data_IF_284525138441
#
_entry.id   IF_284525138441
#
_cell.length_a   1.000
_cell.length_b   1.000
_cell.length_c   1.000
_cell.angle_alpha   90.00
_cell.angle_beta   90.00
_cell.angle_gamma   90.00
#
_symmetry.space_group_name_H-M   'P 1'
#
loop_
_entity.id
_entity.type
_entity.pdbx_description
1 polymer ?
#
# COMPACT_ATOMS: atom_id res chain seq x y z
N UNK A 1 15.25 32.63 8.82
CA UNK A 1 15.74 32.44 8.45
C UNK A 1 17.10 32.22 9.16
N UNK A 2 17.79 33.18 9.46
CA UNK A 2 19.30 32.89 10.56
C UNK A 2 19.37 31.67 11.29
N UNK A 3 18.11 32.18 12.71
CA UNK A 3 18.19 30.80 13.34
C UNK A 3 18.08 29.75 12.84
N UNK A 4 17.42 29.68 12.14
CA UNK A 4 17.27 27.69 11.46
C UNK A 4 18.23 27.79 10.63
N UNK A 5 18.82 28.00 9.92
CA UNK A 5 20.30 28.34 9.26
C UNK A 5 21.82 27.71 10.37
N UNK A 6 21.39 28.21 11.45
CA UNK A 6 22.78 28.37 12.17
C UNK A 6 22.69 26.71 12.91
N UNK A 7 21.55 25.90 12.79
CA UNK A 7 21.18 24.62 13.42
C UNK A 7 20.53 23.74 12.19
N UNK A 8 20.51 24.14 11.12
CA UNK A 8 20.13 23.46 10.18
C UNK A 8 18.63 22.67 10.42
N UNK A 9 17.63 23.46 11.07
CA UNK A 9 16.63 22.96 11.22
C UNK A 9 15.72 23.43 9.80
N UNK A 10 15.13 22.35 9.17
CA UNK A 10 13.97 22.63 8.10
C UNK A 10 12.52 23.15 8.28
N UNK A 11 12.22 23.90 7.98
CA UNK A 11 10.84 24.31 7.90
C UNK A 11 9.50 23.32 7.48
N UNK A 12 8.98 23.22 8.31
CA UNK A 12 7.72 22.68 8.57
C UNK A 12 6.63 23.74 8.28
N UNK A 13 6.41 24.70 6.88
CA UNK A 13 5.43 25.55 6.70
C UNK A 13 3.76 25.58 6.68
N UNK A 14 3.36 25.76 8.16
CA UNK A 14 2.47 25.06 8.65
C UNK A 14 0.88 25.75 7.71
N UNK A 15 -0.14 24.58 7.65
CA UNK A 15 -1.30 24.68 7.25
C UNK A 15 -2.47 25.42 8.09
N UNK A 16 -2.08 26.63 8.89
CA UNK A 16 -3.22 27.20 9.41
C UNK A 16 -4.33 27.46 9.28
N UNK A 17 -5.22 27.42 8.30
CA UNK A 17 -6.24 27.65 7.30
C UNK A 17 -6.53 25.97 6.70
N UNK A 18 -5.98 25.11 6.79
CA UNK A 18 -6.58 24.16 6.38
C UNK A 18 -8.03 23.72 6.73
N UNK A 19 -8.66 22.84 5.64
CA UNK A 19 -10.00 22.41 6.22
C UNK A 19 -10.66 21.78 7.07
N UNK A 20 -11.16 21.95 7.93
CA UNK A 20 -11.86 21.27 8.92
C UNK A 20 -13.14 20.19 8.93
N UNK A 21 -13.73 20.71 7.52
CA UNK A 21 -14.93 19.64 7.09
C UNK A 21 -15.12 19.83 5.48
N UNK A 22 -15.70 18.64 4.47
CA UNK A 22 -15.38 18.54 3.67
C UNK A 22 -16.41 19.62 2.97
N UNK A 23 -16.95 20.30 3.44
CA UNK A 23 -17.51 21.54 2.72
C UNK A 23 -16.39 22.88 2.61
N UNK A 24 -15.73 22.95 3.49
CA UNK A 24 -14.38 23.86 3.52
C UNK A 24 -13.11 23.84 2.76
N UNK A 25 -13.56 22.02 2.24
CA UNK A 25 -11.99 21.97 1.36
C UNK A 25 -12.17 22.94 0.11
N UNK A 26 -10.73 23.28 0.16
CA UNK A 26 -10.69 23.98 -1.43
C UNK A 26 -11.11 25.48 -1.87
N UNK A 27 -11.48 26.02 -0.50
CA UNK A 27 -11.73 27.29 -0.63
C UNK A 27 -11.25 28.35 -0.79
N UNK A 28 -11.27 29.72 -0.75
CA UNK A 28 -10.05 30.91 -1.01
C UNK A 28 -9.04 31.15 0.07
N UNK A 29 -9.71 30.49 1.39
CA UNK A 29 -8.85 30.54 2.67
C UNK A 29 -7.67 29.78 2.62
N UNK A 30 -7.52 28.27 2.28
CA UNK A 30 -6.82 27.59 1.98
C UNK A 30 -6.11 27.85 1.31
N UNK A 31 -6.07 28.12 -0.32
CA UNK A 31 -5.34 28.36 -1.17
C UNK A 31 -4.61 29.47 -1.15
N UNK A 32 -5.15 30.76 -0.45
CA UNK A 32 -4.25 31.91 -0.69
C UNK A 32 -3.41 31.53 0.45
N UNK A 33 -3.35 31.23 1.70
CA UNK A 33 -2.31 30.31 2.43
C UNK A 33 -1.14 29.60 1.73
N UNK A 34 -1.17 28.67 1.04
CA UNK A 34 -1.00 27.73 0.13
C UNK A 34 -0.08 28.40 -0.94
N UNK A 35 -0.98 29.31 -1.73
CA UNK A 35 0.28 30.26 -2.55
C UNK A 35 1.44 31.27 -1.71
N UNK A 36 0.70 31.31 -0.30
CA UNK A 36 2.04 32.41 0.40
C UNK A 36 3.13 31.57 0.84
N UNK A 37 2.80 30.25 1.23
CA UNK A 37 3.96 29.36 1.47
C UNK A 37 4.65 29.12 0.62
N UNK A 38 4.36 29.03 -1.09
CA UNK A 38 5.35 28.91 -2.01
C UNK A 38 5.75 30.05 -2.03
N UNK A 39 5.71 31.49 -1.81
CA UNK A 39 6.41 32.36 -1.87
C UNK A 39 7.70 32.30 -0.64
N UNK A 40 7.00 32.21 0.57
CA UNK A 40 7.84 32.03 1.89
C UNK A 40 8.83 30.70 1.40
N UNK A 41 8.75 29.56 0.45
CA UNK A 41 9.46 28.64 0.55
C UNK A 41 10.94 29.17 -0.28
N UNK A 42 10.31 29.71 -1.65
CA UNK A 42 11.50 30.75 -2.31
C UNK A 42 12.85 31.56 -1.52
N UNK A 43 12.27 32.55 -0.40
CA UNK A 43 12.76 33.72 0.65
C UNK A 43 13.16 32.02 1.51
N UNK A 44 12.83 31.12 2.12
CA UNK A 44 14.00 30.02 3.00
C UNK A 44 15.24 29.29 2.08
N UNK A 45 14.54 28.95 0.56
CA UNK A 45 15.86 28.78 -0.07
C UNK A 45 17.08 29.61 -0.40
N UNK A 46 16.52 30.48 -0.91
CA UNK A 46 17.76 31.93 -1.06
C UNK A 46 18.38 31.91 0.15
N UNK A 47 18.13 31.59 1.12
CA UNK A 47 18.89 31.56 2.40
C UNK A 47 19.64 30.38 3.10
N UNK A 48 19.17 29.21 1.87
CA UNK A 48 19.77 27.83 1.91
C UNK A 48 19.43 27.02 3.27
N UNK A 49 17.94 27.44 3.66
CA UNK A 49 17.23 26.86 4.44
C UNK A 49 16.13 25.39 4.11
N UNK A 50 16.36 24.43 4.25
CA UNK A 50 15.52 23.72 4.00
C UNK A 50 13.84 23.39 4.21
N UNK A 51 13.16 23.26 3.32
CA UNK A 51 11.36 23.42 3.72
C UNK A 51 10.63 22.04 3.11
N UNK A 52 9.50 21.87 4.28
CA UNK A 52 8.50 21.03 3.37
C UNK A 52 7.20 22.07 3.48
N UNK A 53 6.06 21.68 2.85
CA UNK A 53 5.08 22.48 3.18
C UNK A 53 3.97 21.60 3.77
N UNK A 54 3.26 22.00 4.80
CA UNK A 54 2.09 21.44 5.28
C UNK A 54 0.57 21.24 4.51
N UNK A 55 -0.05 20.41 4.44
CA UNK A 55 -1.31 20.52 3.44
C UNK A 55 -2.38 19.92 4.18
N UNK A 56 -3.50 19.65 3.43
CA UNK A 56 -4.74 19.49 4.22
C UNK A 56 -5.44 18.79 5.22
N UNK A 57 -6.31 19.01 6.01
CA UNK A 57 -7.28 18.21 6.47
C UNK A 57 -8.25 16.98 5.99
N UNK A 58 -9.34 17.45 6.09
CA UNK A 58 -10.78 17.43 5.67
C UNK A 58 -10.94 17.77 3.82
N UNK A 59 -10.52 16.25 2.99
CA UNK A 59 -10.77 16.70 1.39
C UNK A 59 -11.83 15.29 1.05
N UNK A 60 -12.92 15.88 0.09
CA UNK A 60 -13.39 14.62 -0.62
C UNK A 60 -12.98 13.85 -1.45
N UNK A 61 -12.49 12.93 -1.94
CA UNK A 61 -11.90 12.16 -2.95
C UNK A 61 -11.79 12.57 -3.98
N UNK A 62 -12.90 13.40 -5.12
CA UNK A 62 -12.86 14.31 -5.82
C UNK A 62 -12.13 15.85 -6.10
N UNK A 63 -11.64 16.13 -4.72
CA UNK A 63 -10.64 17.12 -5.07
C UNK A 63 -9.24 16.80 -4.05
N UNK A 64 -8.93 15.72 -4.07
CA UNK A 64 -7.96 15.47 -3.57
C UNK A 64 -6.68 16.03 -5.02
N UNK A 65 -7.09 15.75 -5.83
CA UNK A 65 -6.11 15.88 -7.44
C UNK A 65 -5.27 17.04 -7.27
N UNK A 66 -6.68 18.03 -7.19
CA UNK A 66 -6.08 19.46 -7.49
C UNK A 66 -5.36 20.23 -6.41
N UNK A 67 -5.25 19.66 -5.24
CA UNK A 67 -4.25 19.75 -3.74
C UNK A 67 -2.99 19.69 -4.09
N UNK A 68 -3.07 18.63 -4.76
CA UNK A 68 -1.41 17.90 -5.00
C UNK A 68 -0.74 19.15 -6.44
N UNK A 69 -1.85 19.00 -7.29
CA UNK A 69 -1.33 20.05 -8.64
C UNK A 69 -1.32 21.38 -8.38
N UNK A 70 -1.93 22.08 -7.35
CA UNK A 70 -1.25 23.02 -7.05
C UNK A 70 -0.52 23.74 -6.05
N UNK A 71 -0.05 22.58 -5.01
CA UNK A 71 0.74 22.51 -4.50
C UNK A 71 2.65 22.29 -5.40
N UNK A 72 2.11 21.60 -6.07
CA UNK A 72 3.51 21.23 -7.43
C UNK A 72 4.06 22.78 -7.71
N UNK A 73 2.54 23.30 -8.29
CA UNK A 73 2.83 24.32 -8.78
C UNK A 73 3.45 25.46 -7.94
N UNK A 74 2.64 25.90 -7.21
CA UNK A 74 2.87 27.31 -6.11
C UNK A 74 4.05 27.36 -5.53
N UNK A 75 4.62 25.77 -5.04
CA UNK A 75 5.49 25.76 -4.16
C UNK A 75 6.43 24.95 -4.35
N UNK A 76 6.65 25.01 -5.76
CA UNK A 76 8.11 24.70 -6.61
C UNK A 76 8.48 23.40 -6.53
N UNK A 77 7.53 22.21 -6.36
CA UNK A 77 7.55 21.13 -6.19
C UNK A 77 8.47 21.06 -4.48
N UNK A 78 8.69 21.80 -3.95
CA UNK A 78 9.02 21.36 -2.45
C UNK A 78 7.76 20.28 -1.58
N UNK A 79 8.27 19.05 -0.86
CA UNK A 79 7.98 17.96 -0.20
C UNK A 79 6.84 18.66 0.49
N UNK A 80 5.40 17.75 0.61
CA UNK A 80 4.20 17.72 0.93
C UNK A 80 4.30 16.97 2.10
N UNK A 81 3.64 18.04 2.74
CA UNK A 81 3.26 16.58 4.31
C UNK A 81 1.61 17.11 4.81
N UNK A 82 0.87 15.88 4.67
CA UNK A 82 -0.51 16.19 4.84
C UNK A 82 -0.93 15.57 6.08
N UNK A 83 -2.46 15.98 6.66
CA UNK A 83 -3.07 15.21 7.45
C UNK A 83 -4.13 14.83 7.13
N UNK A 84 -3.50 13.37 6.24
CA UNK A 84 -4.77 12.58 6.02
C UNK A 84 -4.37 13.06 4.25
N UNK A 85 -5.61 12.85 3.41
CA UNK A 85 -6.66 14.19 4.19
C UNK A 85 -8.22 12.84 4.78
N UNK A 86 -8.78 13.15 5.35
CA UNK A 86 -10.11 12.75 5.85
C UNK A 86 -11.45 12.97 4.41
N UNK A 87 -11.57 11.81 4.24
CA UNK A 87 -12.45 11.65 2.64
C UNK A 87 -14.06 11.82 3.53
N UNK A 88 -14.34 11.82 4.41
CA UNK A 88 -15.77 12.13 4.82
C UNK A 88 -16.06 12.09 6.28
N UNK A 89 -16.45 12.72 6.40
CA UNK A 89 -16.77 13.56 8.41
C UNK A 89 -17.73 12.69 9.16
N UNK A 90 -18.13 11.95 8.69
CA UNK A 90 -19.47 11.19 9.03
C UNK A 90 -19.64 9.53 10.06
N UNK A 91 -17.75 9.47 10.31
CA UNK A 91 -17.35 8.43 11.31
C UNK A 91 -15.85 8.32 12.06
N UNK A 92 -16.48 9.75 12.89
CA UNK A 92 -15.42 9.87 13.84
C UNK A 92 -15.47 8.26 14.88
N UNK A 93 -14.44 7.98 15.74
CA UNK A 93 -13.79 6.33 15.76
C UNK A 93 -13.25 5.59 14.86
N UNK A 94 -13.36 5.89 13.55
CA UNK A 94 -13.47 5.67 12.73
C UNK A 94 -12.36 6.49 11.64
N UNK A 95 -11.47 7.66 12.27
CA UNK A 95 -10.74 8.60 11.42
C UNK A 95 -9.53 8.30 10.60
N UNK A 96 -8.87 7.53 11.32
CA UNK A 96 -7.66 6.09 10.97
C UNK A 96 -7.82 5.60 9.21
N UNK A 97 -9.37 5.41 9.30
CA UNK A 97 -9.68 4.57 8.09
C UNK A 97 -10.31 5.92 6.71
N UNK A 98 -11.26 6.36 7.47
CA UNK A 98 -11.66 8.03 6.36
C UNK A 98 -10.32 8.65 6.08
N UNK A 99 -9.17 8.78 6.74
CA UNK A 99 -7.85 9.54 6.16
C UNK A 99 -6.79 8.76 5.31
N UNK A 100 -6.68 7.38 6.02
CA UNK A 100 -6.33 6.34 5.33
C UNK A 100 -6.46 6.17 3.61
N UNK A 101 -7.77 6.73 3.47
CA UNK A 101 -7.97 6.43 2.21
C UNK A 101 -7.80 7.43 1.45
N UNK A 102 -7.79 8.85 1.99
CA UNK A 102 -7.19 10.32 1.29
C UNK A 102 -5.78 10.01 1.25
N UNK A 103 -5.06 9.82 2.60
CA UNK A 103 -3.77 9.51 2.25
C UNK A 103 -2.92 8.97 1.37
N UNK A 104 -3.68 7.37 0.99
CA UNK A 104 -2.92 6.82 0.36
C UNK A 104 -3.48 7.30 -1.02
N UNK A 105 -4.46 7.94 -1.78
CA UNK A 105 -4.53 8.74 -3.10
C UNK A 105 -3.32 9.93 -3.03
N UNK A 106 -3.31 10.85 -2.06
CA UNK A 106 -2.39 11.91 -2.06
C UNK A 106 -1.40 11.84 -1.97
N UNK A 107 -0.62 10.84 -1.46
CA UNK A 107 0.62 10.22 -1.48
C UNK A 107 0.82 9.41 -2.85
N UNK A 108 -0.10 8.86 -3.52
CA UNK A 108 0.05 8.35 -4.69
C UNK A 108 0.41 9.66 -6.14
N UNK A 109 -0.16 10.56 -5.54
CA UNK A 109 -0.21 11.24 -6.58
C UNK A 109 1.19 12.33 -6.31
N UNK A 110 1.94 12.24 -5.04
CA UNK A 110 3.48 12.98 -5.14
C UNK A 110 3.50 13.34 -3.29
N UNK A 111 2.62 13.14 -2.23
CA UNK A 111 2.58 13.69 -1.12
C UNK A 111 4.04 13.20 -0.74
N UNK A 112 5.21 13.72 0.13
CA UNK A 112 6.07 13.14 0.75
C UNK A 112 6.15 12.62 1.91
N UNK A 113 5.52 13.22 2.99
CA UNK A 113 5.32 12.89 4.05
C UNK A 113 3.82 12.43 4.83
N UNK A 114 2.62 11.88 5.27
CA UNK A 114 1.85 11.64 5.68
C UNK A 114 1.81 11.57 7.24
N UNK A 115 0.89 12.29 7.74
CA UNK A 115 1.01 12.69 9.32
C UNK A 115 0.14 11.87 9.51
N UNK A 116 -0.31 10.50 10.32
CA UNK A 116 -1.26 9.73 10.58
C UNK A 116 -2.24 10.56 11.49
N UNK A 117 -3.59 9.68 11.53
CA UNK A 117 -4.67 10.06 12.13
C UNK A 117 -4.86 8.71 13.36
N UNK A 118 -5.26 9.25 14.60
CA UNK A 118 -5.56 8.03 15.27
C UNK A 118 -7.61 7.79 15.49
N UNK A 119 -7.65 6.52 15.80
CA UNK A 119 -9.27 6.24 15.82
C UNK A 119 -9.82 7.60 16.41
N UNK A 120 -9.53 8.06 17.23
CA UNK A 120 -9.71 8.64 18.56
C UNK A 120 -9.76 10.08 17.94
N UNK A 121 -9.24 10.23 16.88
CA UNK A 121 -9.58 12.18 16.30
C UNK A 121 -10.64 12.35 16.42
N UNK A 122 -11.26 13.76 16.74
CA UNK A 122 -12.25 14.35 17.32
C UNK A 122 -13.08 14.08 18.06
N UNK A 123 -12.51 12.80 18.88
CA UNK A 123 -12.96 12.54 20.30
C UNK A 123 -12.08 12.32 21.47
N UNK A 124 -10.87 12.21 21.19
CA UNK A 124 -9.97 12.49 22.37
C UNK A 124 -8.58 12.12 22.21
N UNK A 125 -7.96 11.97 23.68
CA UNK A 125 -6.81 11.73 23.24
C UNK A 125 -6.47 10.39 22.96
N UNK A 126 -5.38 10.08 22.27
CA UNK A 126 -5.23 8.57 21.56
C UNK A 126 -4.49 7.83 22.78
N UNK A 127 -4.89 6.14 23.41
CA UNK A 127 -4.02 5.22 23.81
C UNK A 127 -2.98 5.24 23.38
N UNK A 128 -2.32 3.53 23.96
CA UNK A 128 -1.15 3.43 23.64
C UNK A 128 -1.54 2.67 22.08
N UNK A 129 -2.85 1.61 21.67
CA UNK A 129 -3.29 1.28 20.64
C UNK A 129 -3.32 1.73 19.97
N UNK A 130 -4.71 3.19 20.50
CA UNK A 130 -4.90 3.97 19.08
C UNK A 130 -3.55 4.13 18.21
N UNK A 131 -3.00 4.49 18.91
CA UNK A 131 -0.80 4.87 17.99
C UNK A 131 -0.40 3.79 17.20
N UNK A 132 -0.88 2.40 18.10
CA UNK A 132 -0.35 1.46 16.94
C UNK A 132 -1.35 1.34 15.95
N UNK A 133 -2.45 1.58 15.91
CA UNK A 133 -3.67 1.33 14.65
C UNK A 133 -3.38 2.49 13.88
N UNK A 134 -3.16 3.85 14.53
CA UNK A 134 -2.59 4.96 13.24
C UNK A 134 -1.45 4.73 12.41
N UNK A 135 -0.37 4.17 13.38
CA UNK A 135 0.81 3.98 12.62
C UNK A 135 0.76 2.93 11.30
N UNK A 136 -0.30 1.55 11.78
CA UNK A 136 -0.21 0.48 11.09
C UNK A 136 -0.96 1.45 9.93
N UNK A 137 -2.46 1.92 9.84
CA UNK A 137 -2.73 2.51 9.22
C UNK A 137 -2.17 3.16 8.00
N UNK A 138 -1.45 3.88 8.40
CA UNK A 138 -0.64 5.07 7.54
C UNK A 138 0.52 4.54 7.01
N UNK A 139 1.08 3.27 7.63
CA UNK A 139 2.33 2.68 6.43
C UNK A 139 1.47 1.55 5.47
N UNK A 140 -0.05 1.27 5.86
CA UNK A 140 -0.50 0.37 4.90
C UNK A 140 -1.21 1.54 3.89
N UNK A 141 -1.37 2.98 3.90
CA UNK A 141 -1.47 3.51 2.73
C UNK A 141 -0.26 4.48 2.23
N UNK A 142 0.88 4.68 2.73
CA UNK A 142 2.13 4.62 2.21
C UNK A 142 2.56 3.61 1.83
N UNK A 143 2.42 2.52 1.75
CA UNK A 143 2.82 1.19 1.21
C UNK A 143 2.10 1.52 -0.07
N UNK A 144 0.34 1.72 -0.31
CA UNK A 144 -0.14 1.41 -1.19
C UNK A 144 -0.08 2.80 -2.20
N UNK A 145 0.55 3.85 -1.47
CA UNK A 145 1.03 4.60 -2.33
C UNK A 145 2.28 4.62 -3.55
N UNK A 146 3.33 3.98 -2.33
CA UNK A 146 4.55 3.66 -3.44
C UNK A 146 4.16 2.60 -4.17
N UNK A 147 3.46 1.60 -4.35
CA UNK A 147 2.73 0.56 -5.11
C UNK A 147 2.17 1.09 -6.37
N UNK A 148 1.47 1.99 -6.30
CA UNK A 148 0.57 2.49 -6.84
C UNK A 148 1.42 3.51 -7.79
N UNK A 149 3.04 4.42 -7.32
CA UNK A 149 3.72 4.74 -8.10
C UNK A 149 4.94 4.38 -8.62
N UNK A 150 4.73 2.89 -8.69
CA UNK A 150 5.52 2.39 -9.31
C UNK A 150 7.09 1.80 -8.57
N UNK A 151 7.24 2.40 -6.66
CA UNK A 151 8.44 2.63 -6.42
C UNK A 151 9.07 1.29 -6.58
N UNK A 152 10.52 1.47 -6.73
CA UNK A 152 11.33 0.01 -7.38
C UNK A 152 11.09 -1.38 -7.21
N UNK A 153 11.35 -1.17 -5.36
CA UNK A 153 11.17 -2.12 -4.38
C UNK A 153 10.12 -1.88 -3.36
N UNK A 154 8.71 -1.71 -3.88
CA UNK A 154 7.58 -1.50 -2.94
C UNK A 154 7.15 -3.11 -3.75
N UNK A 155 6.82 -3.68 -4.20
CA UNK A 155 6.53 -4.70 -5.01
C UNK A 155 6.86 -5.83 -4.28
N UNK A 156 8.22 -6.02 -4.19
CA UNK A 156 8.70 -7.14 -3.41
C UNK A 156 8.32 -7.83 -2.36
N UNK A 157 7.89 -6.93 -1.60
CA UNK A 157 7.62 -7.39 -0.02
C UNK A 157 5.83 -7.47 -0.28
N UNK A 158 5.00 -7.57 -1.25
CA UNK A 158 3.53 -8.01 -1.66
C UNK A 158 3.87 -9.41 -2.21
N UNK A 159 4.77 -9.51 -3.26
CA UNK A 159 4.81 -10.59 -3.89
C UNK A 159 6.04 -12.07 -2.72
N UNK A 160 6.59 -11.35 -2.28
CA UNK A 160 7.24 -12.19 -1.13
C UNK A 160 5.67 -12.95 0.05
N UNK A 161 5.55 -12.04 0.35
CA UNK A 161 4.25 -12.30 1.17
C UNK A 161 3.19 -12.79 0.24
N UNK A 162 2.59 -12.71 -0.81
CA UNK A 162 1.64 -13.66 -1.45
C UNK A 162 2.59 -15.16 -1.66
N UNK A 163 3.67 -15.08 -2.06
CA UNK A 163 3.99 -16.47 -2.48
C UNK A 163 4.12 -17.02 -0.85
N UNK A 164 4.21 -16.48 0.07
CA UNK A 164 4.22 -17.58 1.39
C UNK A 164 3.06 -17.73 1.52
N UNK A 165 1.89 -16.97 1.81
CA UNK A 165 0.62 -17.08 1.59
C UNK A 165 0.41 -18.23 0.58
N UNK A 166 0.84 -18.34 -0.74
CA UNK A 166 0.19 -19.32 -2.12
C UNK A 166 1.04 -20.81 -1.73
N UNK A 167 1.81 -21.06 -0.54
CA UNK A 167 2.62 -21.99 -0.37
C UNK A 167 2.43 -22.47 0.64
N UNK A 168 1.38 -21.78 1.27
CA UNK A 168 0.84 -21.88 3.10
C UNK A 168 2.25 -22.01 4.18
N UNK A 169 2.92 -21.30 3.86
CA UNK A 169 4.03 -20.75 4.94
C UNK A 169 4.05 -19.74 5.90
N UNK A 170 2.68 -20.43 6.61
CA UNK A 170 1.81 -19.35 7.69
C UNK A 170 3.25 -18.27 8.53
N UNK A 171 3.97 -19.16 9.00
CA UNK A 171 5.04 -17.91 9.58
C UNK A 171 6.12 -17.29 8.86
N UNK A 172 5.98 -17.32 7.83
CA UNK A 172 6.48 -16.09 6.88
C UNK A 172 5.64 -15.49 6.42
N UNK A 173 4.23 -15.84 6.32
CA UNK A 173 3.21 -14.70 6.14
C UNK A 173 3.31 -14.06 7.08
N UNK A 174 2.85 -14.77 8.13
CA UNK A 174 3.09 -13.78 9.44
C UNK A 174 4.12 -12.26 9.68
N UNK A 175 5.15 -13.06 9.81
CA UNK A 175 6.26 -12.03 9.64
C UNK A 175 7.12 -10.92 8.76
N UNK A 176 5.98 -11.56 7.37
CA UNK A 176 6.19 -10.77 6.22
C UNK A 176 5.33 -9.00 6.16
N UNK A 177 4.01 -9.05 6.90
CA UNK A 177 2.63 -8.63 7.38
C UNK A 177 3.61 -7.38 8.48
N UNK A 178 3.16 -6.52 8.07
CA UNK A 178 2.79 -4.84 8.54
C UNK A 178 2.91 -5.46 10.27
N UNK A 179 2.04 -5.84 10.78
CA UNK A 179 1.76 -6.16 12.28
C UNK A 179 1.89 -7.93 12.48
N UNK A 180 3.10 -8.45 12.30
CA UNK A 180 3.23 -10.16 12.98
C UNK A 180 2.17 -10.73 13.86
N UNK A 181 2.35 -9.82 14.85
CA UNK A 181 1.69 -10.58 16.48
C UNK A 181 0.23 -10.28 15.57
N UNK A 182 -0.43 -9.40 15.60
CA UNK A 182 -1.80 -9.04 14.78
C UNK A 182 -2.32 -10.71 13.86
N UNK A 183 -1.42 -10.65 12.77
CA UNK A 183 -1.41 -11.12 12.52
C UNK A 183 -1.83 -12.96 12.32
N UNK A 184 -0.88 -13.54 13.16
CA UNK A 184 -0.18 -14.48 13.74
C UNK A 184 -1.74 -14.97 15.22
N UNK A 185 -2.48 -13.83 16.14
CA UNK A 185 -3.15 -13.67 16.53
C UNK A 185 -4.53 -14.09 15.69
N UNK A 186 -4.86 -13.53 14.93
CA UNK A 186 -5.92 -13.85 14.12
C UNK A 186 -6.55 -15.35 13.65
N UNK A 187 -5.16 -15.52 13.29
CA UNK A 187 -4.86 -16.89 12.79
C UNK A 187 -5.24 -18.42 14.28
N UNK A 188 -5.20 -17.75 14.88
CA UNK A 188 -4.85 -18.42 16.30
C UNK A 188 -6.16 -19.09 16.95
N UNK A 189 -7.29 -17.53 17.17
CA UNK A 189 -8.29 -17.67 17.41
C UNK A 189 -9.43 -18.55 17.05
N UNK A 190 -8.82 -19.28 15.91
CA UNK A 190 -9.73 -20.39 15.02
C UNK A 190 -8.95 -21.99 15.09
N UNK A 191 -7.62 -21.54 14.98
CA UNK A 191 -6.20 -22.65 14.59
C UNK A 191 -5.54 -22.99 15.37
N UNK A 192 -5.16 -22.55 16.61
CA UNK A 192 -4.53 -22.10 17.72
C UNK A 192 -2.86 -23.22 17.71
N UNK A 193 -3.31 -24.75 16.88
CA UNK A 193 -2.46 -25.58 17.24
C UNK A 193 -1.06 -25.50 16.14
N UNK A 194 -0.15 -25.70 16.46
CA UNK A 194 1.11 -25.55 15.77
C UNK A 194 1.49 -26.47 14.50
N UNK A 195 0.59 -27.28 14.43
CA UNK A 195 0.35 -28.27 13.05
C UNK A 195 -0.22 -27.82 12.14
N UNK A 196 -1.24 -26.82 12.53
CA UNK A 196 -1.65 -26.03 11.77
C UNK A 196 -1.53 -24.70 10.92
N UNK A 197 -0.03 -24.42 11.45
CA UNK A 197 1.11 -23.66 10.48
C UNK A 197 1.53 -24.37 9.30
N UNK A 198 1.14 -25.33 9.50
CA UNK A 198 1.77 -26.87 8.35
C UNK A 198 0.94 -26.77 7.34
N UNK A 199 -0.72 -26.01 7.72
CA UNK A 199 -1.75 -27.07 6.71
C UNK A 199 -1.98 -26.16 5.62
N UNK A 200 -2.26 -26.29 4.63
CA UNK A 200 -2.75 -26.17 3.16
C UNK A 200 -4.25 -25.66 3.45
N UNK A 201 -4.61 -25.12 4.06
CA UNK A 201 -5.80 -23.94 4.26
C UNK A 201 -5.61 -22.98 5.66
N UNK A 202 -6.89 -22.11 5.91
CA UNK A 202 -7.37 -21.85 7.04
C UNK A 202 -8.98 -21.72 7.25
N UNK A 203 -9.49 -21.75 8.39
CA UNK A 203 -10.33 -21.61 9.23
C UNK A 203 -11.74 -21.38 8.06
N UNK A 204 -11.26 -20.32 6.96
CA UNK A 204 -12.15 -19.86 6.22
C UNK A 204 -13.03 -20.53 5.49
N UNK A 205 -12.09 -21.42 4.20
CA UNK A 205 -12.32 -22.50 3.57
C UNK A 205 -12.32 -23.83 3.87
N UNK A 206 -11.71 -24.41 5.26
CA UNK A 206 -11.55 -25.39 5.52
C UNK A 206 -10.88 -26.40 4.39
N UNK A 207 -10.22 -27.54 4.90
CA UNK A 207 -9.20 -28.33 3.88
C UNK A 207 -9.86 -28.86 2.53
N UNK A 208 -11.53 -28.82 2.10
CA UNK A 208 -12.02 -29.31 0.84
C UNK A 208 -12.44 -28.13 -0.05
N UNK A 209 -12.24 -26.69 0.38
CA UNK A 209 -12.95 -25.77 -0.67
C UNK A 209 -11.30 -24.84 -0.75
N UNK A 210 -10.50 -24.72 0.00
CA UNK A 210 -8.93 -23.94 -0.16
C UNK A 210 -8.84 -23.61 -1.41
N UNK A 211 -9.13 -22.70 -1.93
CA UNK A 211 -8.70 -22.03 -3.77
C UNK A 211 -7.62 -22.77 -4.13
N UNK A 212 -7.02 -22.44 -3.07
CA UNK A 212 -5.08 -22.36 -3.46
C UNK A 212 -4.43 -23.72 -3.16
N UNK A 213 -5.05 -24.28 -2.04
CA UNK A 213 -4.97 -26.06 -2.66
C UNK A 213 -5.50 -26.85 -3.74
N UNK A 214 -7.02 -26.43 -4.15
CA UNK A 214 -7.41 -26.68 -4.95
C UNK A 214 -6.35 -26.19 -6.32
N UNK A 215 -5.69 -25.36 -6.31
CA UNK A 215 -4.95 -24.72 -7.64
C UNK A 215 -3.89 -25.61 -7.53
N UNK A 216 -3.16 -26.10 -6.53
CA UNK A 216 -1.62 -26.79 -6.11
C UNK A 216 -2.20 -27.94 -7.00
N UNK A 217 -2.77 -28.68 -6.57
CA UNK A 217 -3.26 -29.85 -6.98
C UNK A 217 -3.70 -30.09 -8.65
N UNK A 218 -4.40 -29.25 -9.23
CA UNK A 218 -4.53 -28.99 -10.39
C UNK A 218 -3.59 -28.64 -11.35
N UNK A 219 -2.36 -28.09 -10.68
CA UNK A 219 -0.83 -27.68 -11.27
C UNK A 219 0.03 -28.84 -10.81
N UNK A 220 0.02 -29.45 -10.34
CA UNK A 220 0.83 -31.06 -9.77
C UNK A 220 0.00 -32.40 -10.76
N UNK A 221 -1.33 -32.29 -10.61
CA UNK A 221 -1.80 -32.93 -11.65
C UNK A 221 -1.58 -32.78 -13.26
N UNK A 222 -1.35 -31.46 -14.09
CA UNK A 222 -1.02 -31.04 -15.24
C UNK A 222 0.19 -31.43 -15.35
N UNK A 223 1.28 -31.23 -14.18
CA UNK A 223 2.50 -31.12 -14.84
C UNK A 223 3.05 -33.22 -14.99
N UNK A 224 2.13 -33.67 -14.08
CA UNK A 224 2.37 -35.40 -14.60
C UNK A 224 1.73 -35.44 -16.06
N UNK A 225 0.71 -35.29 -16.06
CA UNK A 225 0.09 -35.03 -17.39
C UNK A 225 1.43 -34.62 -18.75
N UNK A 226 2.14 -33.36 -18.20
CA UNK A 226 2.99 -33.41 -19.27
C UNK A 226 4.01 -34.26 -19.05
N UNK A 227 4.86 -34.59 -18.10
CA UNK A 227 5.78 -35.54 -18.06
C UNK A 227 5.67 -36.95 -18.56
N UNK A 228 3.95 -37.48 -18.38
CA UNK A 228 3.71 -38.64 -19.22
C UNK A 228 3.99 -38.03 -20.69
N UNK A 229 3.37 -36.73 -21.28
CA UNK A 229 3.40 -37.07 -22.65
C UNK A 229 4.83 -36.74 -22.93
N UNK A 230 5.42 -36.19 -22.45
CA UNK A 230 7.63 -35.98 -22.73
C UNK A 230 8.14 -37.54 -22.94
N UNK A 231 7.66 -38.30 -21.77
CA UNK A 231 7.68 -39.99 -22.13
C UNK A 231 6.95 -40.55 -22.81
N UNK A 232 5.94 -40.22 -23.47
CA UNK A 232 5.29 -40.99 -24.67
C UNK A 232 6.33 -40.29 -25.78
N UNK A 233 6.30 -39.19 -25.96
CA UNK A 233 6.73 -37.94 -27.32
C UNK A 233 8.46 -38.81 -27.37
N UNK A 234 8.98 -39.20 -26.44
CA UNK A 234 10.08 -40.18 -27.00
C UNK A 234 10.24 -41.21 -26.98
N UNK A 235 9.40 -41.70 -26.57
CA UNK A 235 8.90 -43.04 -26.81
C UNK A 235 8.14 -43.33 -28.19
N UNK A 236 7.96 -42.26 -29.20
CA UNK A 236 7.58 -42.45 -30.06
C UNK A 236 8.51 -41.65 -31.04
N UNK A 237 9.59 -41.41 -30.22
CA UNK A 237 11.39 -41.37 -31.43
C UNK A 237 11.37 -39.25 -31.68
N UNK A 238 10.70 -38.98 -30.85
CA UNK A 238 11.20 -37.48 -30.35
C UNK A 238 10.48 -36.86 -32.07
N UNK A 239 9.35 -37.22 -32.30
CA UNK A 239 9.07 -36.91 -33.78
C UNK A 239 7.71 -35.91 -33.74
N UNK A 240 7.81 -34.72 -34.05
CA UNK A 240 7.02 -33.78 -33.71
C UNK A 240 5.57 -34.03 -34.72
N UNK A 241 5.94 -34.89 -35.83
CA UNK A 241 4.78 -34.85 -37.08
C UNK A 241 4.79 -36.69 -37.12
N UNK A 242 3.86 -37.72 -36.41
CA UNK A 242 3.83 -38.33 -36.56
C UNK A 242 2.15 -38.86 -37.45
N UNK A 243 1.86 -40.23 -38.12
CA UNK A 243 0.62 -40.81 -38.36
C UNK A 243 -0.13 -41.13 -37.39
N UNK A 244 -0.91 -41.65 -38.14
CA UNK A 244 -2.28 -42.05 -37.24
C UNK A 244 -2.34 -43.36 -36.07
N UNK A 245 -0.75 -43.56 -36.50
CA UNK A 245 -0.43 -45.12 -35.96
C UNK A 245 0.21 -44.78 -35.28
N UNK A 246 1.21 -43.42 -34.72
CA UNK A 246 2.30 -43.11 -34.17
C UNK A 246 3.52 -43.48 -34.67
N UNK A 247 3.71 -43.42 -35.98
CA UNK A 247 4.70 -43.59 -36.83
C UNK A 247 5.32 -42.02 -37.28
N UNK A 248 6.39 -42.15 -37.39
CA UNK A 248 6.91 -40.70 -38.42
C UNK A 248 6.82 -41.10 -39.59
N UNK A 249 6.16 -39.61 -39.87
CA UNK A 249 5.43 -39.05 -41.40
C UNK A 249 6.89 -38.95 -42.25
N UNK A 250 7.00 -40.13 -43.16
CA UNK A 250 7.94 -39.75 -44.24
C UNK A 250 8.36 -38.18 -44.60
N UNK A 251 9.06 -37.98 -44.89
CA UNK A 251 9.39 -36.70 -45.12
C UNK A 251 8.78 -36.18 -46.99
N UNK A 252 8.16 -34.97 -46.77
CA UNK A 252 7.86 -35.11 -48.23
C UNK A 252 8.54 -34.63 -49.26
N UNK A 253 9.48 -35.49 -50.21
CA UNK A 253 10.11 -35.02 -50.98
C UNK A 253 9.50 -33.24 -52.28
#
# INVERSE_FOLDING_TARGET
>A
NEIMRAYDVSYSLGDGLRPGSIADANDRAQFAELETLGELTKLAWEDGVQVMIEGPGHVPMHKIKINMEKQLEECGEAPFYTLGPLTTDIAPGYDHITSGIGAAMIGWFGTALLCYVTPKEHLGLPDRDDVKTGVITYKIAAHAADLAKGHPAARERDDALSRARFEFRWRDQFNLSLDPETAEKFHDQTLPAEGAKLAHFCSMCGPKFCSMQITQEIRDYARAGMEEKSKEFLRQGAEIYTDEHGQPRAAAE
#
